data_IF_249574222397
#
_entry.id   IF_249574222397
#
_cell.length_a   1.000
_cell.length_b   1.000
_cell.length_c   1.000
_cell.angle_alpha   90.00
_cell.angle_beta   90.00
_cell.angle_gamma   90.00
#
_symmetry.space_group_name_H-M   'P 1'
#
loop_
_entity.id
_entity.type
_entity.pdbx_description
1 polymer ?
#
# COMPACT_ATOMS: atom_id res chain seq x y z
N UNK A 1 13.43 16.03 -4.60
CA UNK A 1 13.14 15.22 -3.75
C UNK A 1 13.78 14.75 -2.75
N UNK A 2 13.63 14.32 -1.24
CA UNK A 2 14.63 14.00 -0.56
C UNK A 2 14.24 12.33 -0.51
N UNK A 3 14.82 11.84 -0.29
CA UNK A 3 14.89 9.97 0.21
C UNK A 3 15.97 10.05 1.58
N UNK A 4 15.66 9.02 2.55
CA UNK A 4 16.13 8.73 3.87
C UNK A 4 16.66 7.25 3.55
N UNK A 5 17.87 7.04 3.71
CA UNK A 5 17.84 5.20 3.26
C UNK A 5 17.45 4.84 5.23
N UNK A 6 16.61 3.72 5.21
CA UNK A 6 16.60 3.16 6.52
C UNK A 6 17.04 1.58 6.35
N UNK A 7 17.82 0.94 7.31
CA UNK A 7 18.57 -0.14 7.86
C UNK A 7 17.29 -1.30 7.26
N UNK A 8 17.72 -2.25 6.63
CA UNK A 8 16.75 -3.65 6.52
C UNK A 8 16.45 -4.17 8.20
N UNK A 9 15.19 -5.17 7.71
CA UNK A 9 14.99 -5.59 9.32
C UNK A 9 16.36 -6.41 9.46
N UNK A 10 17.11 -7.53 8.71
CA UNK A 10 18.36 -8.28 9.09
C UNK A 10 19.13 -7.37 8.94
N UNK A 11 19.17 -6.40 9.08
CA UNK A 11 20.23 -5.48 9.53
C UNK A 11 20.58 -5.21 10.94
N UNK A 12 19.54 -5.44 11.93
CA UNK A 12 19.03 -5.91 13.19
C UNK A 12 18.71 -3.83 13.54
N UNK A 13 18.32 -4.65 15.54
CA UNK A 13 18.57 -3.05 16.01
C UNK A 13 19.48 -2.42 16.39
N UNK A 14 19.93 -0.62 16.32
CA UNK A 14 21.29 -0.22 16.41
C UNK A 14 21.13 1.14 17.17
N UNK A 15 21.36 1.20 18.64
CA UNK A 15 21.21 2.61 19.20
C UNK A 15 22.06 3.71 18.42
N UNK A 16 23.07 3.14 17.70
CA UNK A 16 24.43 4.33 16.45
C UNK A 16 23.76 4.40 15.22
N UNK A 17 23.06 3.38 15.12
CA UNK A 17 22.60 3.23 13.40
C UNK A 17 21.30 3.65 13.04
N UNK A 18 20.27 3.79 14.19
CA UNK A 18 19.00 4.07 14.22
C UNK A 18 18.43 2.75 13.68
N UNK A 19 16.93 3.26 13.45
CA UNK A 19 15.81 2.28 13.56
C UNK A 19 15.94 1.06 12.32
N UNK A 20 15.57 0.15 12.14
CA UNK A 20 14.99 -0.85 10.90
C UNK A 20 13.53 -0.22 9.99
N UNK A 21 13.54 -0.83 9.45
CA UNK A 21 12.11 -0.03 8.28
C UNK A 21 10.84 -0.97 9.03
N UNK A 22 11.05 -2.50 9.90
CA UNK A 22 10.03 -2.85 10.56
C UNK A 22 9.71 -1.86 11.98
N UNK A 23 10.83 -1.31 12.68
CA UNK A 23 10.63 -0.88 13.90
C UNK A 23 10.05 0.29 13.64
N UNK A 24 10.39 1.19 12.37
CA UNK A 24 9.67 2.47 12.21
C UNK A 24 8.04 2.40 11.79
N UNK A 25 7.75 1.05 10.96
CA UNK A 25 6.45 0.97 11.27
C UNK A 25 5.80 0.65 12.22
N UNK A 26 6.56 -0.15 13.32
CA UNK A 26 5.37 -0.79 14.41
C UNK A 26 5.77 0.53 15.11
N UNK A 27 6.01 1.33 14.98
CA UNK A 27 6.39 2.62 16.00
C UNK A 27 5.30 3.64 15.11
N UNK A 28 4.69 3.46 13.88
CA UNK A 28 3.45 4.25 13.12
C UNK A 28 4.31 5.55 12.49
N UNK A 29 5.67 5.62 12.26
CA UNK A 29 5.89 6.31 11.83
C UNK A 29 6.22 6.34 9.86
N UNK A 30 5.60 5.13 9.38
CA UNK A 30 5.53 5.27 8.40
C UNK A 30 4.24 4.78 8.14
N UNK A 31 3.19 5.41 7.38
CA UNK A 31 1.84 5.27 6.71
C UNK A 31 1.43 4.38 5.67
N UNK A 32 2.40 4.32 4.83
CA UNK A 32 2.23 3.58 3.61
C UNK A 32 3.21 3.08 3.12
N UNK A 33 3.17 1.89 2.70
CA UNK A 33 4.32 0.87 2.41
C UNK A 33 4.36 0.67 0.95
N UNK A 34 5.26 0.57 -0.10
CA UNK A 34 5.93 -0.20 -1.20
C UNK A 34 6.65 -0.83 -0.69
N UNK A 35 5.79 -2.26 -1.19
CA UNK A 35 7.04 -3.48 -1.11
C UNK A 35 7.05 -4.44 -2.45
N UNK A 36 7.62 -4.00 -3.11
CA UNK A 36 7.73 -4.62 -4.89
C UNK A 36 9.43 -5.85 -4.44
N UNK A 37 8.67 -6.69 -4.01
CA UNK A 37 10.01 -7.84 -3.87
C UNK A 37 10.54 -8.53 -5.25
N UNK A 38 11.84 -8.15 -5.44
CA UNK A 38 13.24 -8.71 -6.27
C UNK A 38 13.66 -9.87 -6.41
N UNK A 39 13.87 -10.96 -6.61
CA UNK A 39 14.27 -12.30 -6.17
C UNK A 39 14.50 -12.87 -5.29
N UNK A 40 15.24 -13.99 -4.64
CA UNK A 40 14.80 -14.71 -3.88
C UNK A 40 15.68 -14.33 -1.98
N UNK A 41 16.53 -13.50 -2.36
CA UNK A 41 17.35 -13.01 -1.26
C UNK A 41 16.13 -11.83 -0.54
N UNK A 42 15.29 -11.12 -0.94
CA UNK A 42 14.66 -10.31 -0.82
C UNK A 42 13.25 -10.59 0.03
N UNK A 43 13.13 -11.56 0.15
CA UNK A 43 12.06 -12.56 0.71
C UNK A 43 11.90 -12.74 2.45
N UNK A 44 12.80 -12.71 3.17
CA UNK A 44 13.10 -12.70 4.44
C UNK A 44 12.44 -11.22 4.67
N UNK A 45 13.55 -10.32 4.43
CA UNK A 45 12.64 -8.94 5.32
C UNK A 45 11.29 -9.05 4.33
N UNK A 46 11.59 -9.12 3.23
CA UNK A 46 10.63 -8.31 2.35
C UNK A 46 8.63 -9.18 3.12
N UNK A 47 9.19 -10.24 3.86
CA UNK A 47 7.69 -11.14 4.86
C UNK A 47 8.06 -10.11 6.05
N UNK A 48 8.58 -9.96 6.82
CA UNK A 48 8.60 -9.09 7.55
C UNK A 48 7.93 -7.79 7.95
N UNK A 49 8.63 -6.84 6.62
CA UNK A 49 7.92 -5.77 6.21
C UNK A 49 5.98 -6.15 6.37
N UNK A 50 5.79 -6.87 5.32
CA UNK A 50 4.17 -6.98 4.80
C UNK A 50 4.02 -7.63 6.53
N UNK A 51 4.26 -8.19 7.12
CA UNK A 51 3.90 -8.79 8.66
C UNK A 51 3.63 -7.77 9.81
N UNK A 52 4.33 -6.61 9.46
CA UNK A 52 4.93 -5.37 10.56
C UNK A 52 3.73 -4.55 10.19
N UNK A 53 3.38 -4.23 8.55
CA UNK A 53 2.27 -3.20 8.23
C UNK A 53 1.23 -3.71 7.92
N UNK A 54 0.88 -4.82 8.14
CA UNK A 54 -0.38 -5.46 8.38
C UNK A 54 -0.79 -5.21 9.55
N UNK A 55 0.28 -5.62 10.54
CA UNK A 55 -0.19 -5.73 12.20
C UNK A 55 -0.29 -3.97 12.92
N UNK A 56 0.29 -3.14 12.07
CA UNK A 56 -0.09 -2.00 11.94
C UNK A 56 -1.17 -1.08 11.33
N UNK A 57 -1.80 -2.19 10.61
CA UNK A 57 -2.96 -1.70 10.00
C UNK A 57 -3.16 -0.24 9.10
N UNK A 58 -1.63 -0.77 8.16
CA UNK A 58 -1.06 0.54 7.46
C UNK A 58 -1.53 0.12 5.86
N UNK A 59 -1.92 0.50 5.51
CA UNK A 59 -1.86 0.16 3.49
C UNK A 59 -0.68 -0.42 2.98
N UNK A 60 -0.40 -1.42 2.12
CA UNK A 60 0.48 -1.83 1.24
C UNK A 60 0.26 -2.14 0.17
N UNK A 61 1.39 -1.98 -0.85
CA UNK A 61 1.26 -2.17 -2.25
C UNK A 61 2.43 -3.21 -2.42
N UNK A 62 2.39 -4.33 -3.24
CA UNK A 62 3.17 -5.05 -3.22
C UNK A 62 3.68 -4.81 -4.77
N UNK A 63 2.83 -4.85 -5.92
CA UNK A 63 3.61 -4.60 -7.28
C UNK A 63 3.18 -3.15 -7.25
N UNK A 64 4.19 -2.50 -8.69
CA UNK A 64 4.15 -1.55 -9.45
C UNK A 64 2.23 -0.88 -10.30
N UNK A 65 1.95 -2.35 -10.61
CA UNK A 65 0.75 -1.71 -11.18
C UNK A 65 -0.35 -1.53 -10.44
N UNK A 66 -0.24 -1.75 -8.73
CA UNK A 66 -1.58 -2.01 -8.20
C UNK A 66 -1.07 -0.32 -7.40
N UNK A 67 0.46 0.27 -7.41
CA UNK A 67 0.44 1.51 -6.99
C UNK A 67 -0.46 2.40 -8.46
N UNK A 68 0.35 2.21 -9.04
CA UNK A 68 -0.07 3.14 -10.72
C UNK A 68 -1.97 3.01 -10.54
N UNK A 69 -2.43 2.31 -10.34
CA UNK A 69 -4.11 2.38 -10.74
C UNK A 69 -4.61 2.86 -9.13
N UNK A 70 -3.91 2.79 -8.04
CA UNK A 70 -3.86 3.72 -7.05
C UNK A 70 -4.08 5.15 -7.04
N UNK A 71 -2.94 5.56 -7.85
CA UNK A 71 -2.37 6.71 -7.82
C UNK A 71 -3.65 7.27 -8.85
N UNK A 72 -3.98 6.89 -9.61
CA UNK A 72 -5.24 6.94 -10.97
C UNK A 72 -6.49 7.28 -10.51
N UNK A 73 -6.32 6.52 -9.14
CA UNK A 73 -7.67 7.16 -8.61
C UNK A 73 -8.02 8.05 -7.30
N UNK A 74 -7.01 8.21 -7.12
CA UNK A 74 -6.83 9.69 -6.08
C UNK A 74 -7.34 11.07 -6.55
N UNK A 75 -7.45 11.39 -7.68
CA UNK A 75 -8.26 12.72 -8.19
C UNK A 75 -9.95 12.36 -8.15
N UNK A 76 -10.52 10.95 -7.99
CA UNK A 76 -11.79 10.82 -7.78
C UNK A 76 -12.23 11.06 -5.81
N UNK A 77 -10.87 10.45 -4.96
CA UNK A 77 -10.94 10.03 -3.69
C UNK A 77 -11.24 11.79 -3.52
N UNK A 78 -10.22 12.49 -4.23
CA UNK A 78 -10.10 13.92 -3.56
C UNK A 78 -11.17 14.99 -3.56
N UNK A 79 -11.97 14.35 -4.51
CA UNK A 79 -12.89 15.17 -4.80
C UNK A 79 -14.03 14.94 -4.30
N UNK A 80 -14.50 13.87 -3.16
CA UNK A 80 -15.08 14.04 -2.60
C UNK A 80 -15.98 12.74 -2.19
N UNK A 81 -16.79 12.23 -1.31
CA UNK A 81 -17.52 10.58 -1.16
C UNK A 81 -18.17 10.18 -2.62
N UNK A 82 -17.71 8.91 -2.44
CA UNK A 82 -18.27 8.07 -3.68
C UNK A 82 -19.79 7.98 -3.40
N UNK A 83 -20.38 8.33 -4.86
CA UNK A 83 -21.76 8.02 -4.88
C UNK A 83 -22.47 6.52 -4.70
N UNK A 84 -23.56 6.55 -4.07
CA UNK A 84 -23.25 4.77 -4.15
C UNK A 84 -25.06 4.32 -4.81
N UNK A 85 -24.82 2.86 -5.29
CA UNK A 85 -25.79 2.98 -6.38
C UNK A 85 -25.95 1.07 -5.67
N UNK A 86 -27.65 0.91 -5.92
CA UNK A 86 -28.04 -0.50 -5.71
C UNK A 86 -27.72 -1.10 -6.61
N UNK A 87 -27.26 -2.65 -6.28
CA UNK A 87 -27.10 -3.16 -7.69
C UNK A 87 -28.11 -3.55 -8.68
N UNK A 88 -29.70 -3.70 -8.03
CA UNK A 88 -30.85 -3.46 -8.85
C UNK A 88 -30.97 -2.33 -9.91
N UNK A 89 -30.49 -0.86 -9.53
CA UNK A 89 -30.50 0.60 -10.42
C UNK A 89 -29.59 -0.03 -11.31
N UNK A 90 -28.60 -0.19 -11.15
CA UNK A 90 -27.27 -0.56 -11.87
C UNK A 90 -27.26 -1.89 -12.98
N UNK A 91 -27.90 -2.47 -12.67
CA UNK A 91 -28.29 -3.69 -13.90
C UNK A 91 -29.45 -3.21 -14.36
N UNK A 92 -30.39 -2.18 -14.27
CA UNK A 92 -31.50 -1.65 -15.13
C UNK A 92 -30.96 -0.56 -16.39
N UNK A 93 -29.70 0.36 -15.53
CA UNK A 93 -29.12 1.37 -15.92
C UNK A 93 -28.22 0.51 -17.41
N UNK A 94 -27.28 -0.40 -17.00
CA UNK A 94 -26.65 -1.70 -18.00
C UNK A 94 -27.39 -1.90 -19.27
N UNK A 95 -28.98 -2.22 -18.67
CA UNK A 95 -29.90 -3.04 -20.40
C UNK A 95 -30.12 -1.76 -20.86
N UNK A 96 -30.22 -0.39 -20.55
CA UNK A 96 -30.78 0.31 -21.20
C UNK A 96 -29.60 0.62 -21.78
N UNK A 97 -28.67 1.03 -21.08
CA UNK A 97 -27.27 1.34 -22.34
C UNK A 97 -26.69 0.17 -23.22
N UNK A 98 -27.67 -1.17 -22.77
CA UNK A 98 -27.19 -2.25 -24.28
C UNK A 98 -28.05 -2.16 -25.20
N UNK A 99 -29.41 -1.62 -24.87
CA UNK A 99 -30.67 -1.16 -25.93
C UNK A 99 -30.16 -0.21 -27.40
N UNK A 100 -29.22 0.13 -26.28
CA UNK A 100 -28.80 1.33 -27.53
C UNK A 100 -27.88 1.28 -28.80
#
# INVERSE_FOLDING_TARGET
MTATSVRKHSQGSSETLGPTIVELITAGQVDVVVNTPTGAAARRDGYEIRAATTAADKPIFTTIAQLSSAIGSFESVIAGPFAVRSLQEYAQDRKAALAN
#
